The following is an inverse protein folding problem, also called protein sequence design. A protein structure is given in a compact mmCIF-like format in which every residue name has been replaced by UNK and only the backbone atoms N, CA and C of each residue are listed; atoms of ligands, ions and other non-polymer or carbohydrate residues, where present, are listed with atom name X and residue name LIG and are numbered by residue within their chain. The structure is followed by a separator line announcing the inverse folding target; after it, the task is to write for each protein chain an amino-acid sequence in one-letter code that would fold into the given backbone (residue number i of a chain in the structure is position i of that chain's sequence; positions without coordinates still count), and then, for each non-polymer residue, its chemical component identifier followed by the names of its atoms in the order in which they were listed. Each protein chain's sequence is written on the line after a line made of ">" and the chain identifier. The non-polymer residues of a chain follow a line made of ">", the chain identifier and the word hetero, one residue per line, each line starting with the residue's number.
data_IF_210107854606
#
_entry.id   IF_210107854606
#
_cell.length_a   1.000
_cell.length_b   1.000
_cell.length_c   1.000
_cell.angle_alpha   90.00
_cell.angle_beta   90.00
_cell.angle_gamma   90.00
#
_symmetry.space_group_name_H-M   'P 1'
#
loop_
_entity.id
_entity.type
_entity.pdbx_description
1 polymer ?
#
# COMPACT_ATOMS: atom_id res chain seq x y z
N UNK A 1 18.67 5.02 2.79
CA UNK A 1 18.75 6.04 1.74
C UNK A 1 19.94 6.91 2.27
N UNK A 2 20.45 7.63 1.57
CA UNK A 2 22.16 8.17 1.64
C UNK A 2 22.07 9.59 2.77
N UNK A 3 21.04 10.13 2.52
CA UNK A 3 20.45 11.43 3.15
C UNK A 3 18.68 11.78 3.25
N UNK A 4 17.75 10.80 4.00
CA UNK A 4 16.77 10.38 4.65
C UNK A 4 15.62 11.06 3.31
N UNK A 5 16.11 10.85 2.12
CA UNK A 5 14.86 10.72 0.94
C UNK A 5 13.62 10.03 0.38
N UNK A 6 13.03 10.69 0.37
CA UNK A 6 11.35 9.63 0.44
C UNK A 6 10.11 10.63 -0.21
N UNK A 7 9.52 10.41 -1.30
CA UNK A 7 7.74 11.13 -1.20
C UNK A 7 7.05 10.22 -0.44
N UNK A 8 6.37 10.66 0.41
CA UNK A 8 5.16 10.23 1.57
C UNK A 8 4.53 9.35 0.37
N UNK A 9 4.01 7.86 0.46
CA UNK A 9 3.30 7.31 -0.65
C UNK A 9 2.00 7.01 -0.26
N UNK A 10 2.48 6.06 1.06
CA UNK A 10 0.87 5.66 2.22
C UNK A 10 0.75 5.37 3.18
N UNK A 11 0.15 6.88 3.65
CA UNK A 11 -0.33 7.19 5.05
C UNK A 11 -1.34 6.52 6.14
N UNK A 12 -1.29 6.36 7.23
CA UNK A 12 -2.39 6.23 8.32
C UNK A 12 -4.02 7.13 7.37
N UNK A 13 -5.08 6.16 7.43
CA UNK A 13 -6.29 6.54 6.94
C UNK A 13 -7.72 6.00 7.25
N UNK A 14 -8.59 6.55 7.87
CA UNK A 14 -9.83 5.71 8.61
C UNK A 14 -9.48 4.72 9.44
N UNK A 15 -9.49 3.34 9.48
CA UNK A 15 -9.24 2.52 9.71
C UNK A 15 -8.04 1.76 9.65
N UNK A 16 -7.24 2.32 8.49
CA UNK A 16 -5.70 1.73 8.45
C UNK A 16 -4.30 2.21 8.89
N UNK A 17 -4.43 1.67 9.86
CA UNK A 17 -3.50 2.40 10.98
C UNK A 17 -1.93 1.98 10.34
N UNK A 18 -0.86 2.91 10.37
CA UNK A 18 0.71 2.64 10.20
C UNK A 18 0.67 1.51 9.00
N UNK A 19 0.29 1.70 7.89
CA UNK A 19 0.69 0.62 7.01
C UNK A 19 1.91 0.35 6.64
N UNK A 20 2.67 -0.61 6.26
CA UNK A 20 4.19 -0.74 6.16
C UNK A 20 4.30 -2.44 5.31
N UNK A 21 5.58 -2.59 5.11
CA UNK A 21 5.96 -4.12 5.42
C UNK A 21 5.49 -3.97 3.76
N UNK A 22 5.72 -2.83 2.40
CA UNK A 22 5.24 -3.73 1.58
C UNK A 22 5.54 -4.64 0.93
N UNK A 23 4.60 -5.18 -0.34
CA UNK A 23 5.49 -6.12 -1.19
C UNK A 23 4.75 -6.02 -2.59
N UNK A 24 5.15 -5.95 -3.63
CA UNK A 24 4.62 -6.18 -5.00
C UNK A 24 3.98 -7.04 -5.24
N UNK A 25 3.04 -7.84 -6.16
CA UNK A 25 2.83 -9.16 -6.75
C UNK A 25 2.54 -8.28 -8.60
N UNK A 26 2.90 -9.23 -9.15
CA UNK A 26 2.36 -9.43 -10.71
C UNK A 26 1.18 -10.02 -11.16
N UNK A 27 0.51 -9.93 -11.32
CA UNK A 27 -0.69 -11.11 -11.81
C UNK A 27 -0.46 -11.32 -13.46
N UNK A 28 -0.77 -13.11 -13.45
CA UNK A 28 -0.59 -13.26 -15.20
C UNK A 28 -0.89 -12.29 -15.83
N UNK A 29 -1.82 -11.49 -15.66
CA UNK A 29 -2.47 -10.69 -17.23
C UNK A 29 -1.28 -9.07 -16.79
N UNK A 30 -0.36 -9.48 -16.24
CA UNK A 30 0.48 -7.93 -15.76
C UNK A 30 0.29 -6.96 -15.25
N UNK A 31 -1.04 -7.07 -14.45
CA UNK A 31 -1.19 -6.17 -13.57
C UNK A 31 -0.68 -6.11 -12.15
N UNK A 32 0.14 -4.75 -11.76
CA UNK A 32 0.88 -4.78 -10.52
C UNK A 32 -0.14 -5.12 -8.88
N UNK A 33 0.16 -5.22 -7.96
CA UNK A 33 -1.06 -5.05 -6.56
C UNK A 33 0.70 -5.32 -5.89
N UNK A 34 0.03 -3.97 -5.37
CA UNK A 34 0.50 -3.41 -3.84
C UNK A 34 0.11 -4.38 -2.61
N UNK A 35 0.71 -4.79 -2.25
CA UNK A 35 0.44 -5.39 -0.38
C UNK A 35 1.29 -5.11 0.69
N UNK A 36 0.17 -4.82 1.98
CA UNK A 36 1.04 -4.58 3.24
C UNK A 36 -0.04 -4.48 4.20
N UNK A 37 0.90 -4.80 5.23
CA UNK A 37 0.01 -4.83 6.63
C UNK A 37 -0.55 -3.57 7.30
N UNK A 38 -1.73 -3.18 8.02
CA UNK A 38 -2.15 -2.34 8.22
C UNK A 38 -2.37 -2.78 9.81
N UNK A 39 -2.63 -1.80 10.79
CA UNK A 39 -3.19 -2.22 12.09
C UNK A 39 -5.05 -1.47 12.43
N UNK A 40 -5.65 -2.45 12.38
CA UNK A 40 -7.14 -2.01 11.88
C UNK A 40 -7.42 -1.25 13.50
N UNK A 41 -8.02 0.08 13.43
CA UNK A 41 -8.25 0.60 14.66
C UNK A 41 -9.75 0.25 15.06
N UNK A 42 -10.57 -0.17 14.38
CA UNK A 42 -12.28 -1.00 14.70
C UNK A 42 -11.72 -1.72 15.47
N UNK A 43 -10.77 -2.61 15.42
CA UNK A 43 -10.73 -3.93 15.68
C UNK A 43 -9.37 -4.03 16.50
N UNK A 44 -9.07 -3.31 17.62
CA UNK A 44 -8.09 -3.05 18.58
C UNK A 44 -6.11 -3.23 17.88
N UNK A 45 -6.34 -2.70 17.11
CA UNK A 45 -4.88 -2.95 15.81
C UNK A 45 -4.74 -3.89 15.25
N UNK A 46 -4.79 -4.86 15.44
CA UNK A 46 -5.23 -6.46 14.99
C UNK A 46 -4.27 -5.83 13.15
N UNK A 47 -3.22 -6.62 13.02
CA UNK A 47 -2.59 -6.66 11.93
C UNK A 47 -3.44 -7.31 10.80
N UNK A 48 -3.92 -6.70 9.96
CA UNK A 48 -4.15 -7.61 9.06
C UNK A 48 -3.83 -7.08 7.30
N UNK A 49 -4.07 -7.51 6.49
CA UNK A 49 -3.26 -7.60 4.92
C UNK A 49 -4.52 -6.74 4.12
N UNK A 50 -3.99 -6.05 3.63
CA UNK A 50 -4.52 -5.27 2.44
C UNK A 50 -3.72 -5.04 0.99
N UNK A 51 -4.55 -5.06 -0.07
CA UNK A 51 -4.14 -5.28 -1.11
C UNK A 51 -4.75 -3.92 -1.88
N UNK A 52 -3.53 -3.11 -3.16
CA UNK A 52 -4.42 -2.36 -4.02
C UNK A 52 -3.58 -2.39 -4.86
N UNK A 53 -4.58 -1.95 -6.33
CA UNK A 53 -3.71 -2.28 -7.22
C UNK A 53 -3.00 -0.80 -7.71
N UNK A 54 -1.44 -1.09 -8.33
CA UNK A 54 -0.68 0.09 -8.11
C UNK A 54 -0.54 -0.02 -9.74
N UNK A 55 -0.40 1.53 -10.26
CA UNK A 55 -0.21 2.27 -11.46
C UNK A 55 1.13 2.86 -11.35
N UNK A 56 0.93 3.58 -12.50
CA UNK A 56 2.68 4.13 -12.60
C UNK A 56 2.30 5.49 -13.37
N UNK A 57 2.35 6.55 -12.66
CA UNK A 57 1.89 7.75 -13.81
C UNK A 57 2.32 8.61 -15.20
N UNK A 58 2.44 9.46 -15.71
CA UNK A 58 3.30 9.52 -16.77
C UNK A 58 4.90 9.85 -16.19
N UNK A 59 4.82 10.28 -15.07
CA UNK A 59 6.17 10.76 -14.81
C UNK A 59 7.01 10.15 -13.77
N UNK A 60 6.26 8.32 -13.81
CA UNK A 60 6.77 7.51 -13.34
C UNK A 60 6.92 7.22 -12.17
N UNK A 61 6.24 7.85 -11.15
CA UNK A 61 5.54 7.65 -9.37
C UNK A 61 4.48 6.81 -9.15
N UNK A 62 4.79 5.98 -8.37
CA UNK A 62 3.73 5.18 -7.68
C UNK A 62 2.61 6.00 -7.48
N UNK A 63 1.29 4.82 -7.69
CA UNK A 63 -0.07 5.37 -7.92
C UNK A 63 -1.05 4.72 -7.56
N UNK A 64 -1.45 4.28 -5.99
CA UNK A 64 -2.46 3.43 -5.65
C UNK A 64 -4.02 3.73 -5.89
N UNK A 65 -4.17 2.62 -6.62
CA UNK A 65 -6.21 3.03 -6.84
C UNK A 65 -6.64 2.28 -5.41
N UNK A 66 -8.06 1.42 -5.93
CA UNK A 66 -9.05 1.09 -4.83
C UNK A 66 -8.60 -0.08 -4.36
N UNK A 67 -8.86 -0.15 -3.08
CA UNK A 67 -8.14 -1.66 -2.01
C UNK A 67 -9.24 -2.88 -2.84
N UNK A 68 -8.50 -4.05 -3.18
CA UNK A 68 -9.29 -5.41 -3.98
C UNK A 68 -9.49 -5.97 -2.80
N UNK A 69 -8.70 -5.95 -1.44
CA UNK A 69 -9.64 -6.72 -0.04
C UNK A 69 -8.75 -6.00 1.13
N UNK A 70 -9.38 -5.58 1.88
CA UNK A 70 -9.83 -5.29 3.67
C UNK A 70 -9.35 -6.29 4.52
#
# INVERSE_FOLDING_TARGET
>A
MLNDGGTLFLGSEGKYIGPGHAGIVVTPEGQNIFTYHYYDSTDKGASKLAARELIWDQQGWPVLLDHLID
#
